data_IF_910602562098
#
_entry.id   IF_910602562098
#
_cell.length_a   1.000
_cell.length_b   1.000
_cell.length_c   1.000
_cell.angle_alpha   90.00
_cell.angle_beta   90.00
_cell.angle_gamma   90.00
#
_symmetry.space_group_name_H-M   'P 1'
#
loop_
_entity.id
_entity.type
_entity.pdbx_description
1 polymer ?
#
# COMPACT_ATOMS: atom_id res chain seq x y z
N UNK A 1 -13.56 17.99 -17.95
CA UNK A 1 -12.97 18.21 -19.01
C UNK A 1 -12.42 16.86 -20.08
N UNK A 2 -13.33 16.19 -20.66
CA UNK A 2 -12.76 15.19 -20.83
C UNK A 2 -11.79 15.47 -22.46
N UNK A 3 -10.53 15.22 -22.55
CA UNK A 3 -9.93 14.66 -23.66
C UNK A 3 -10.02 13.58 -23.72
N UNK A 4 -10.59 12.80 -25.41
CA UNK A 4 -10.66 11.69 -25.82
C UNK A 4 -9.33 11.00 -26.26
N UNK A 5 -8.74 9.86 -26.18
CA UNK A 5 -7.68 9.13 -26.62
C UNK A 5 -7.73 9.53 -28.23
N UNK A 6 -6.34 9.64 -28.47
CA UNK A 6 -5.88 9.80 -29.68
C UNK A 6 -5.76 8.40 -30.85
N UNK A 7 -6.01 8.73 -31.68
CA UNK A 7 -6.12 7.23 -32.25
C UNK A 7 -4.87 6.93 -32.59
N UNK A 8 -4.17 5.52 -32.21
CA UNK A 8 -3.18 4.98 -32.59
C UNK A 8 -2.92 4.83 -33.99
N UNK A 9 -1.76 5.17 -34.29
CA UNK A 9 -1.21 5.01 -36.09
C UNK A 9 -1.15 3.21 -36.03
N UNK A 10 -1.14 2.34 -36.53
CA UNK A 10 -0.95 1.17 -37.12
C UNK A 10 0.76 1.24 -37.59
N UNK A 11 1.49 0.25 -37.08
CA UNK A 11 2.73 0.14 -38.04
C UNK A 11 2.38 -1.24 -38.85
N UNK A 12 2.39 -1.83 -39.94
CA UNK A 12 2.35 -3.05 -40.15
C UNK A 12 3.15 -4.45 -39.91
N UNK A 13 2.97 -5.33 -39.18
CA UNK A 13 3.62 -6.50 -39.20
C UNK A 13 3.82 -7.57 -40.66
N UNK A 14 5.42 -7.89 -40.84
CA UNK A 14 5.37 -8.64 -41.73
C UNK A 14 4.80 -9.71 -41.49
N UNK A 15 4.24 -10.82 -42.40
CA UNK A 15 3.66 -12.13 -42.71
C UNK A 15 5.23 -13.23 -42.82
N UNK A 16 4.47 -14.17 -42.37
CA UNK A 16 5.30 -15.66 -43.05
C UNK A 16 6.03 -16.62 -41.81
N UNK A 17 5.87 -17.54 -41.42
CA UNK A 17 5.59 -18.98 -42.28
C UNK A 17 4.63 -19.84 -40.88
N UNK A 18 3.28 -20.07 -41.70
CA UNK A 18 2.89 -21.62 -40.97
C UNK A 18 3.62 -23.08 -41.04
N UNK A 19 4.58 -23.54 -40.57
CA UNK A 19 4.93 -24.93 -40.35
C UNK A 19 3.81 -25.82 -39.74
N UNK A 20 2.91 -26.65 -39.83
CA UNK A 20 2.50 -27.88 -39.38
C UNK A 20 3.52 -28.78 -39.52
N UNK A 21 3.82 -29.51 -38.25
CA UNK A 21 4.58 -30.58 -38.53
C UNK A 21 3.54 -31.64 -37.59
N UNK A 22 3.22 -32.80 -38.06
CA UNK A 22 2.78 -34.20 -37.38
C UNK A 22 3.88 -34.70 -36.45
N UNK A 23 2.87 -35.32 -35.64
CA UNK A 23 3.55 -36.49 -34.77
C UNK A 23 3.91 -37.41 -35.55
N UNK A 24 5.45 -37.66 -35.07
CA UNK A 24 5.90 -39.33 -35.54
C UNK A 24 6.91 -39.57 -34.14
N UNK A 25 6.86 -40.35 -33.29
CA UNK A 25 7.46 -40.93 -32.69
C UNK A 25 8.76 -41.64 -33.06
N UNK A 26 10.03 -41.11 -32.32
CA UNK A 26 11.31 -41.82 -32.38
C UNK A 26 11.90 -41.93 -31.26
N UNK A 27 12.03 -43.11 -30.77
CA UNK A 27 12.66 -43.98 -29.68
C UNK A 27 14.06 -44.05 -30.16
N UNK A 28 14.95 -43.16 -29.18
CA UNK A 28 16.57 -43.53 -29.73
C UNK A 28 16.98 -44.05 -27.70
N UNK A 29 17.35 -45.18 -27.66
CA UNK A 29 18.56 -45.74 -26.27
C UNK A 29 19.82 -44.59 -26.44
N UNK A 30 19.81 -44.50 -25.48
CA UNK A 30 21.30 -45.23 -24.87
C UNK A 30 22.43 -43.70 -24.71
N UNK A 31 22.93 -43.37 -23.66
CA UNK A 31 23.51 -44.37 -22.27
C UNK A 31 24.26 -43.74 -21.02
N UNK A 32 24.01 -44.45 -20.28
CA UNK A 32 24.49 -44.01 -18.83
C UNK A 32 25.99 -43.12 -18.14
N UNK A 33 25.45 -42.19 -17.33
CA UNK A 33 26.66 -41.91 -16.45
C UNK A 33 26.25 -41.44 -15.11
N UNK A 34 26.36 -42.22 -14.33
CA UNK A 34 25.75 -41.68 -12.85
C UNK A 34 27.37 -41.63 -11.84
N UNK A 35 27.27 -40.94 -11.13
CA UNK A 35 28.00 -40.08 -9.55
C UNK A 35 27.09 -39.21 -9.16
N UNK A 36 26.36 -39.28 -8.37
CA UNK A 36 25.94 -40.17 -7.10
C UNK A 36 25.94 -39.05 -5.65
N UNK A 37 25.00 -38.63 -5.23
CA UNK A 37 24.94 -38.18 -4.25
C UNK A 37 23.18 -37.91 -4.27
N UNK A 38 22.65 -38.88 -3.17
CA UNK A 38 21.37 -38.89 -2.77
C UNK A 38 20.45 -37.86 -2.20
N UNK A 39 19.33 -37.46 -2.72
CA UNK A 39 18.10 -37.04 -1.40
C UNK A 39 17.11 -37.57 -2.23
N UNK A 40 16.67 -38.38 -1.26
CA UNK A 40 15.44 -39.17 -1.29
C UNK A 40 14.18 -38.82 -1.65
N UNK A 41 12.86 -38.73 -2.08
CA UNK A 41 11.72 -39.10 -2.75
C UNK A 41 11.10 -37.73 -1.71
N UNK A 42 10.68 -37.04 -2.56
CA UNK A 42 9.17 -36.08 -2.07
C UNK A 42 8.37 -35.85 -3.03
N UNK A 43 7.51 -36.88 -3.83
CA UNK A 43 6.97 -35.71 -4.99
C UNK A 43 5.85 -34.69 -4.69
N UNK A 44 5.84 -33.58 -5.17
CA UNK A 44 5.08 -32.76 -5.22
C UNK A 44 4.79 -32.65 -6.83
N UNK A 45 3.59 -33.02 -7.20
CA UNK A 45 3.32 -32.80 -8.70
C UNK A 45 2.50 -31.86 -9.09
N UNK A 46 3.46 -30.82 -9.56
CA UNK A 46 3.40 -29.63 -10.36
C UNK A 46 2.86 -29.84 -12.25
N UNK A 47 1.65 -29.84 -12.16
CA UNK A 47 0.59 -30.03 -13.40
C UNK A 47 1.06 -29.10 -14.15
N UNK A 48 1.42 -29.18 -15.07
CA UNK A 48 2.81 -28.49 -16.41
C UNK A 48 0.70 -27.44 -17.20
N UNK A 49 1.11 -26.01 -16.93
CA UNK A 49 0.30 -25.51 -17.69
C UNK A 49 -0.05 -24.06 -17.61
N UNK A 50 0.85 -23.03 -16.99
CA UNK A 50 1.19 -21.46 -17.72
C UNK A 50 2.47 -21.14 -17.77
N UNK A 51 2.55 -20.32 -18.90
CA UNK A 51 3.52 -19.68 -19.40
C UNK A 51 4.30 -18.51 -18.37
N UNK A 52 5.43 -18.60 -18.04
CA UNK A 52 6.32 -17.68 -17.20
C UNK A 52 6.35 -16.33 -18.43
N UNK A 53 5.86 -15.30 -17.64
CA UNK A 53 6.13 -14.12 -18.27
C UNK A 53 8.12 -13.72 -18.00
N UNK A 54 8.73 -13.95 -18.42
CA UNK A 54 9.98 -13.31 -18.98
C UNK A 54 10.54 -12.01 -17.93
N UNK A 55 10.88 -12.50 -16.69
CA UNK A 55 11.17 -11.35 -16.25
C UNK A 55 12.10 -12.22 -14.67
N UNK A 56 13.21 -12.74 -15.41
CA UNK A 56 14.27 -13.07 -14.59
C UNK A 56 15.87 -11.95 -15.23
N UNK A 57 16.29 -11.75 -13.72
CA UNK A 57 17.38 -11.38 -13.60
C UNK A 57 17.07 -10.62 -11.91
N UNK A 58 17.45 -11.24 -10.83
CA UNK A 58 18.13 -10.63 -9.15
C UNK A 58 17.17 -10.27 -8.58
N UNK A 59 17.01 -11.60 -7.97
CA UNK A 59 16.91 -11.71 -6.15
C UNK A 59 17.98 -12.60 -5.86
N UNK A 60 19.00 -12.80 -4.77
CA UNK A 60 19.44 -13.48 -4.20
C UNK A 60 18.34 -14.35 -3.89
N UNK A 61 18.33 -16.04 -3.98
CA UNK A 61 17.82 -16.60 -3.64
C UNK A 61 17.72 -17.08 -2.43
N UNK A 62 16.74 -17.00 -1.67
CA UNK A 62 16.50 -17.07 0.16
C UNK A 62 15.71 -16.07 0.37
N UNK A 63 15.78 -14.84 0.57
CA UNK A 63 15.43 -14.21 1.40
C UNK A 63 13.99 -13.16 0.78
N UNK A 64 12.93 -13.65 1.53
CA UNK A 64 11.52 -13.42 0.97
C UNK A 64 11.21 -11.66 1.93
N UNK A 65 11.91 -10.75 1.39
CA UNK A 65 11.77 -9.41 2.00
C UNK A 65 10.38 -9.26 2.36
N UNK A 66 9.88 -9.51 3.66
CA UNK A 66 8.67 -9.46 3.83
C UNK A 66 8.00 -7.87 4.48
N UNK A 67 7.78 -7.80 3.13
CA UNK A 67 6.72 -6.06 3.17
C UNK A 67 5.93 -6.31 4.12
N UNK A 68 5.26 -5.07 4.90
CA UNK A 68 4.26 -5.03 6.15
C UNK A 68 3.70 -3.92 5.09
N UNK A 69 2.38 -3.14 5.50
CA UNK A 69 1.60 -2.21 5.06
C UNK A 69 0.28 -2.10 6.82
N UNK A 70 0.95 -0.86 7.35
CA UNK A 70 -0.24 -0.78 8.31
C UNK A 70 -1.45 -0.08 8.10
N UNK A 71 -2.25 -0.33 7.85
CA UNK A 71 -3.42 0.48 7.57
C UNK A 71 -4.64 0.93 8.49
N UNK A 72 -4.32 2.24 8.62
CA UNK A 72 -5.50 2.95 9.99
C UNK A 72 -6.48 3.11 9.10
N UNK A 73 -8.26 2.38 10.28
CA UNK A 73 -9.16 3.07 9.83
C UNK A 73 -9.75 3.83 11.46
N UNK A 74 -10.23 5.22 11.04
CA UNK A 74 -10.42 6.14 11.80
C UNK A 74 -11.79 6.27 11.97
N UNK A 75 -12.65 5.11 11.35
CA UNK A 75 -14.22 5.07 11.47
C UNK A 75 -14.48 4.58 13.03
N UNK A 76 -15.46 4.77 13.94
CA UNK A 76 -15.66 4.53 15.41
C UNK A 76 -16.35 3.05 14.95
N UNK A 77 -16.73 2.89 13.47
CA UNK A 77 -16.89 1.38 13.41
C UNK A 77 -16.10 0.70 12.42
N UNK A 78 -15.70 -0.26 13.44
CA UNK A 78 -14.80 -0.84 13.24
C UNK A 78 -14.92 -1.95 11.76
N UNK A 79 -15.79 -2.68 10.82
CA UNK A 79 -16.59 -3.08 10.34
C UNK A 79 -17.56 -2.44 9.64
N UNK A 80 -17.44 -0.66 9.19
CA UNK A 80 -18.23 -0.08 8.45
C UNK A 80 -17.50 0.39 7.30
N UNK A 81 -18.14 1.08 6.66
CA UNK A 81 -18.03 1.65 5.35
C UNK A 81 -16.55 1.79 4.92
N UNK A 82 -15.59 2.72 6.05
CA UNK A 82 -14.15 3.16 5.98
C UNK A 82 -13.38 1.42 5.72
N UNK A 83 -13.74 0.75 6.87
CA UNK A 83 -13.18 -0.74 6.77
C UNK A 83 -13.28 -1.43 5.14
N UNK A 84 -14.67 -1.62 4.75
CA UNK A 84 -14.73 -1.87 3.36
C UNK A 84 -13.26 -1.41 1.97
N UNK A 85 -13.44 -0.09 2.30
CA UNK A 85 -12.57 0.40 1.42
C UNK A 85 -11.43 0.02 1.79
N UNK A 86 -10.93 0.19 2.95
CA UNK A 86 -9.26 -0.56 3.41
C UNK A 86 -9.11 -2.06 2.99
N UNK A 87 -10.43 -3.05 3.49
CA UNK A 87 -9.95 -4.05 3.47
C UNK A 87 -9.77 -4.35 1.56
N UNK A 88 -10.53 -3.96 0.75
CA UNK A 88 -10.18 -3.69 -0.76
C UNK A 88 -8.52 -3.48 -1.33
N UNK A 89 -8.11 -2.46 -0.42
CA UNK A 89 -6.66 -2.10 -0.47
C UNK A 89 -6.24 -3.07 0.18
N UNK A 90 -6.35 -3.70 1.05
CA UNK A 90 -5.79 -4.74 1.93
C UNK A 90 -5.61 -5.82 1.17
N UNK A 91 -6.66 -6.26 0.16
CA UNK A 91 -6.85 -7.72 -0.62
C UNK A 91 -6.03 -7.32 -1.61
N UNK A 92 -5.91 -6.76 -2.38
CA UNK A 92 -4.71 -6.31 -3.26
C UNK A 92 -3.30 -6.58 -2.85
N UNK A 93 -3.16 -5.97 -1.79
CA UNK A 93 -1.57 -6.04 -1.09
C UNK A 93 -1.19 -7.33 -1.23
N UNK A 94 -2.69 -8.00 -0.15
CA UNK A 94 -2.29 -9.56 -0.04
C UNK A 94 -1.76 -10.60 -1.01
N UNK A 95 -2.64 -10.34 -2.31
CA UNK A 95 -2.76 -10.57 -3.55
C UNK A 95 -1.09 -10.64 -4.06
N UNK A 96 -0.56 -9.37 -3.80
CA UNK A 96 0.65 -9.22 -4.74
C UNK A 96 1.78 -9.78 -3.53
N UNK A 97 1.54 -10.44 -2.40
CA UNK A 97 2.49 -11.08 -1.36
C UNK A 97 3.23 -10.11 -0.43
N UNK A 98 2.39 -9.02 0.22
CA UNK A 98 2.73 -8.00 0.79
C UNK A 98 1.39 -8.25 1.97
N UNK A 99 2.35 -8.34 3.76
CA UNK A 99 1.33 -8.24 4.90
C UNK A 99 0.70 -7.41 4.77
N UNK A 100 -0.37 -7.22 4.98
CA UNK A 100 -1.71 -6.17 5.47
C UNK A 100 -1.55 -6.35 7.47
N UNK A 101 -2.12 -5.19 7.87
CA UNK A 101 -3.00 -5.35 9.46
C UNK A 101 -3.35 -3.84 9.42
N UNK A 102 -4.58 -3.58 9.65
CA UNK A 102 -5.69 -2.99 10.25
C UNK A 102 -6.08 -2.72 11.33
N UNK A 103 -5.77 -1.41 11.42
CA UNK A 103 -5.80 -0.81 13.24
C UNK A 103 -6.70 0.29 13.28
N UNK A 104 -7.75 -0.79 13.96
CA UNK A 104 -9.12 0.29 14.28
C UNK A 104 -9.22 1.05 15.62
N UNK A 105 -8.79 2.58 15.39
CA UNK A 105 -8.65 4.15 16.34
C UNK A 105 -9.77 3.83 17.32
N UNK A 106 -10.75 3.16 17.24
CA UNK A 106 -11.72 2.85 18.26
C UNK A 106 -12.67 3.60 18.15
N UNK A 107 -13.40 3.36 19.12
CA UNK A 107 -15.13 4.19 19.52
C UNK A 107 -14.71 4.79 20.71
N UNK A 108 -13.55 5.33 21.78
CA UNK A 108 -13.55 6.28 22.61
C UNK A 108 -12.83 7.22 22.20
N UNK A 109 -13.36 8.73 22.66
CA UNK A 109 -12.52 9.71 22.37
C UNK A 109 -10.99 9.62 22.90
N UNK A 110 -10.38 10.11 21.15
CA UNK A 110 -8.96 9.67 21.54
C UNK A 110 -8.60 11.08 22.14
N UNK A 111 -8.84 12.01 21.98
CA UNK A 111 -8.44 13.34 22.06
C UNK A 111 -7.49 13.84 21.48
N UNK A 112 -7.28 15.62 20.85
CA UNK A 112 -6.42 16.02 20.26
C UNK A 112 -4.99 16.20 21.18
N UNK A 113 -3.73 16.25 19.82
CA UNK A 113 -2.67 16.69 20.70
C UNK A 113 -2.94 18.31 21.33
N UNK A 114 -2.65 18.45 22.82
CA UNK A 114 -2.44 19.15 23.62
C UNK A 114 -0.98 20.52 23.44
N UNK A 115 0.24 20.02 22.57
CA UNK A 115 1.36 20.71 22.70
C UNK A 115 1.97 20.22 24.00
N UNK A 116 1.86 19.31 24.48
CA UNK A 116 2.94 19.41 26.05
C UNK A 116 4.19 19.27 25.66
N UNK A 117 4.30 18.68 24.72
CA UNK A 117 6.05 18.37 24.55
C UNK A 117 6.28 17.48 25.36
N UNK A 118 6.03 16.19 25.82
CA UNK A 118 6.27 15.18 26.64
C UNK A 118 6.59 14.20 25.58
N UNK A 119 6.34 14.41 24.20
CA UNK A 119 6.59 12.65 23.72
C UNK A 119 8.51 13.15 23.37
N UNK A 120 8.64 14.38 22.82
CA UNK A 120 10.37 14.75 22.92
C UNK A 120 11.06 13.71 23.55
N UNK A 121 10.67 13.22 24.74
CA UNK A 121 11.95 11.87 25.61
C UNK A 121 11.22 10.54 24.92
N UNK A 122 11.15 10.88 23.70
CA UNK A 122 11.34 9.46 22.78
C UNK A 122 10.30 8.03 23.35
N UNK A 123 9.46 8.27 24.12
CA UNK A 123 8.80 7.55 24.57
C UNK A 123 7.21 7.45 24.57
N UNK A 124 7.13 7.52 23.33
CA UNK A 124 5.67 7.73 22.61
C UNK A 124 4.95 9.31 22.96
N UNK A 125 3.31 8.91 22.95
CA UNK A 125 2.48 10.06 23.33
C UNK A 125 2.49 9.32 24.63
N UNK A 126 2.36 10.87 25.77
CA UNK A 126 2.09 10.44 26.98
C UNK A 126 0.80 10.32 27.46
N UNK A 127 -0.28 10.01 26.49
CA UNK A 127 -1.72 10.06 26.87
C UNK A 127 -1.90 8.29 26.48
N UNK A 128 -0.90 7.74 25.89
CA UNK A 128 -0.88 6.38 25.61
C UNK A 128 -1.87 6.13 24.59
N UNK A 129 -2.81 4.99 24.77
CA UNK A 129 -3.91 4.23 24.39
C UNK A 129 -3.83 4.11 22.59
N UNK A 130 -4.44 4.24 22.11
CA UNK A 130 -4.16 3.78 20.31
C UNK A 130 -3.18 4.28 19.83
N UNK A 131 -2.50 5.60 20.35
CA UNK A 131 -1.68 5.94 19.21
C UNK A 131 -0.46 5.64 19.36
N UNK A 132 -0.01 5.38 20.65
CA UNK A 132 1.07 4.33 21.14
C UNK A 132 1.30 3.12 20.33
N UNK A 133 0.21 2.24 20.04
CA UNK A 133 -0.46 0.94 19.58
C UNK A 133 0.06 1.08 18.13
N UNK A 134 -0.11 2.55 17.39
CA UNK A 134 0.15 2.28 16.27
C UNK A 134 1.89 2.86 15.92
N UNK A 135 2.14 3.76 17.26
CA UNK A 135 3.46 3.95 16.82
C UNK A 135 4.48 2.63 17.00
N UNK A 136 4.07 1.82 18.23
CA UNK A 136 4.58 0.30 18.27
C UNK A 136 4.84 -0.11 16.53
N UNK A 137 3.56 -0.43 16.11
CA UNK A 137 3.52 -1.14 14.57
C UNK A 137 3.99 -0.48 13.39
N UNK A 138 3.86 0.94 13.90
CA UNK A 138 4.61 1.81 12.53
C UNK A 138 6.78 1.57 12.72
N UNK A 139 7.15 1.09 13.81
CA UNK A 139 8.29 0.65 13.67
C UNK A 139 8.79 -0.05 12.50
N UNK A 140 7.89 -1.33 12.33
CA UNK A 140 7.83 -2.63 11.39
C UNK A 140 7.35 -2.40 10.39
N UNK A 141 6.09 -0.90 10.26
CA UNK A 141 5.38 -1.36 8.60
C UNK A 141 6.47 -0.49 7.60
N UNK A 142 6.45 -0.53 6.46
CA UNK A 142 7.19 -0.05 5.24
C UNK A 142 6.09 0.94 4.54
N UNK A 143 4.81 0.94 4.93
CA UNK A 143 4.07 1.85 4.28
C UNK A 143 2.71 2.04 4.84
N UNK A 144 1.73 2.79 4.98
CA UNK A 144 0.14 3.27 5.50
C UNK A 144 -0.46 3.64 4.62
N UNK A 145 -1.88 3.18 5.40
CA UNK A 145 -2.80 3.36 4.60
C UNK A 145 -3.94 4.56 5.59
N UNK A 146 -4.52 5.65 5.59
CA UNK A 146 -5.08 5.91 6.56
C UNK A 146 -6.30 6.53 5.73
N UNK A 147 -7.34 5.74 6.34
CA UNK A 147 -8.73 5.58 6.02
C UNK A 147 -9.52 6.45 7.12
N UNK A 148 -10.57 7.37 6.83
CA UNK A 148 -11.41 7.89 7.59
C UNK A 148 -12.65 8.20 6.81
N UNK A 149 -14.34 7.93 7.48
CA UNK A 149 -15.59 8.46 7.49
C UNK A 149 -15.12 10.26 7.26
N UNK A 150 -16.13 10.92 6.62
CA UNK A 150 -16.31 12.09 6.20
C UNK A 150 -17.13 12.52 7.23
N UNK A 151 -16.70 13.69 7.81
CA UNK A 151 -18.31 14.03 8.81
C UNK A 151 -18.09 15.76 8.84
N UNK A 152 -19.21 15.87 8.29
CA UNK A 152 -18.90 17.69 8.27
C UNK A 152 -17.93 18.07 6.86
N UNK A 153 -17.60 17.35 6.22
CA UNK A 153 -17.17 17.81 4.97
C UNK A 153 -15.36 18.09 5.32
N UNK A 154 -15.17 16.87 6.63
CA UNK A 154 -13.37 16.73 6.90
C UNK A 154 -13.60 15.50 7.30
N UNK A 155 -12.48 15.22 7.88
CA UNK A 155 -11.76 13.94 8.40
C UNK A 155 -12.49 13.97 9.73
N UNK A 156 -13.26 12.18 9.76
CA UNK A 156 -13.79 12.47 11.45
C UNK A 156 -12.76 13.22 13.15
N UNK A 157 -13.57 13.32 13.43
CA UNK A 157 -12.38 14.26 14.81
C UNK A 157 -11.70 12.96 15.68
N UNK A 158 -11.84 11.79 15.50
CA UNK A 158 -10.84 10.93 15.91
C UNK A 158 -10.04 10.95 15.34
N UNK A 159 -9.93 10.51 14.18
CA UNK A 159 -9.04 10.45 12.90
C UNK A 159 -7.91 11.54 12.98
N UNK A 160 -8.49 13.10 12.87
CA UNK A 160 -7.65 13.97 13.01
C UNK A 160 -7.10 13.97 14.56
N UNK A 161 -7.94 13.42 15.68
CA UNK A 161 -6.62 13.58 16.90
C UNK A 161 -5.83 12.85 17.22
N UNK A 162 -6.28 11.45 16.31
CA UNK A 162 -5.31 10.35 16.04
C UNK A 162 -4.01 10.69 15.15
N UNK A 163 -4.17 11.68 14.36
CA UNK A 163 -2.83 11.88 13.12
C UNK A 163 -2.39 13.04 13.88
N UNK A 164 -2.97 14.32 14.43
CA UNK A 164 -1.66 15.12 15.34
C UNK A 164 -0.90 14.40 16.47
N UNK A 165 -1.96 13.25 17.08
CA UNK A 165 -0.54 12.79 18.21
C UNK A 165 0.28 11.68 17.42
N UNK A 166 0.04 10.88 16.56
CA UNK A 166 0.84 10.49 15.91
C UNK A 166 2.04 10.35 15.70
N UNK A 167 1.54 11.94 14.80
CA UNK A 167 2.64 12.85 14.18
C UNK A 167 3.57 13.47 15.04
N UNK A 168 2.97 13.69 15.89
CA UNK A 168 4.00 14.38 17.31
C UNK A 168 4.93 13.80 17.61
N UNK A 169 4.58 12.21 18.13
CA UNK A 169 4.70 11.42 19.14
C UNK A 169 5.97 10.07 18.05
N UNK A 170 5.39 9.65 16.88
CA UNK A 170 5.58 8.82 16.35
C UNK A 170 6.55 9.08 14.44
N UNK A 171 5.90 10.74 14.40
CA UNK A 171 6.49 11.09 12.82
C UNK A 171 8.34 10.45 12.11
N UNK A 172 8.69 10.42 13.14
CA UNK A 172 10.18 9.78 12.76
C UNK A 172 10.08 8.21 12.27
N UNK A 173 9.33 6.80 12.28
CA UNK A 173 8.37 6.20 12.51
C UNK A 173 7.48 6.02 11.17
N UNK A 174 6.80 7.20 10.31
CA UNK A 174 6.65 7.71 9.14
C UNK A 174 7.44 8.10 8.60
N UNK A 175 8.20 8.52 8.75
CA UNK A 175 9.32 9.67 7.79
C UNK A 175 9.83 8.43 6.60
N UNK A 176 9.66 9.10 5.19
CA UNK A 176 10.03 8.34 3.99
C UNK A 176 9.24 7.24 3.56
N UNK A 177 8.07 6.30 4.70
CA UNK A 177 7.87 5.52 4.03
C UNK A 177 6.51 5.70 2.80
N UNK A 178 6.00 5.05 1.86
CA UNK A 178 4.66 5.80 1.39
C UNK A 178 3.69 5.37 2.07
N UNK A 179 2.54 6.05 1.66
CA UNK A 179 1.46 6.55 2.12
C UNK A 179 0.49 6.42 0.99
N UNK A 180 -1.21 5.56 1.29
CA UNK A 180 -2.41 6.58 0.70
C UNK A 180 -3.03 7.23 1.84
N UNK A 181 -4.11 7.65 1.54
CA UNK A 181 -5.21 8.41 1.91
C UNK A 181 -6.61 7.65 1.44
N UNK A 182 -7.77 7.13 2.11
CA UNK A 182 -9.50 6.94 1.64
C UNK A 182 -10.25 7.77 2.42
N UNK A 183 -11.00 8.27 1.40
CA UNK A 183 -11.99 8.59 2.32
C UNK A 183 -13.37 7.76 1.76
N UNK A 184 -14.80 7.95 3.20
CA UNK A 184 -15.72 7.50 3.07
C UNK A 184 -16.63 8.24 3.14
N UNK A 185 -17.65 8.74 2.32
CA UNK A 185 -18.57 9.43 2.38
C UNK A 185 -20.31 8.68 1.97
N UNK A 186 -21.19 9.59 2.56
CA UNK A 186 -22.81 9.02 2.21
C UNK A 186 -22.90 9.94 0.72
N UNK A 187 -22.59 11.03 0.66
CA UNK A 187 -22.64 11.83 -0.38
C UNK A 187 -21.47 12.88 -0.89
N UNK A 188 -20.84 13.12 0.07
CA UNK A 188 -20.00 14.50 -0.57
C UNK A 188 -18.96 15.00 0.84
N UNK A 189 -17.72 16.15 0.53
CA UNK A 189 -16.65 15.99 1.53
C UNK A 189 -15.80 15.49 1.51
N UNK A 190 -15.65 14.54 0.53
CA UNK A 190 -14.57 13.66 0.50
C UNK A 190 -13.01 14.06 0.27
N UNK A 191 -12.97 15.39 -0.97
CA UNK A 191 -12.27 16.29 -1.66
C UNK A 191 -11.47 17.07 -0.22
N UNK A 192 -12.15 17.45 0.63
CA UNK A 192 -11.94 18.27 1.43
C UNK A 192 -11.28 17.22 2.81
N UNK A 193 -11.67 16.42 2.52
CA UNK A 193 -11.10 15.65 4.14
C UNK A 193 -9.79 15.10 2.92
N UNK A 194 -9.67 14.53 2.39
CA UNK A 194 -8.29 14.33 1.83
C UNK A 194 -7.49 15.18 1.68
N UNK A 195 -7.86 16.23 0.74
CA UNK A 195 -7.17 17.61 1.28
C UNK A 195 -6.29 17.91 2.79
N UNK A 196 -7.30 17.77 3.68
CA UNK A 196 -7.01 17.32 5.10
C UNK A 196 -6.00 16.59 5.70
N UNK A 197 -6.10 15.10 5.18
CA UNK A 197 -5.08 14.39 5.54
C UNK A 197 -3.83 14.09 4.33
N UNK A 198 -3.81 14.84 3.90
CA UNK A 198 -2.47 14.18 2.90
C UNK A 198 -1.39 15.26 3.47
N UNK A 199 -1.42 16.33 4.12
CA UNK A 199 -0.75 17.20 4.72
C UNK A 199 0.08 16.47 5.71
N UNK A 200 -0.43 15.38 6.32
CA UNK A 200 -0.04 14.73 7.32
C UNK A 200 1.25 14.07 6.76
N UNK A 201 1.11 13.22 5.38
CA UNK A 201 2.44 12.05 5.21
C UNK A 201 3.28 12.91 4.66
N UNK A 202 2.68 14.26 3.93
CA UNK A 202 3.39 15.41 3.24
C UNK A 202 4.61 15.99 4.01
N UNK A 203 4.45 15.97 5.42
CA UNK A 203 5.36 16.70 6.33
C UNK A 203 6.58 15.31 7.30
N UNK A 204 6.18 14.04 6.88
CA UNK A 204 6.99 13.49 6.58
C UNK A 204 7.98 12.75 5.90
N UNK A 205 8.03 13.74 4.67
CA UNK A 205 8.79 12.95 3.24
C UNK A 205 8.15 11.48 2.73
N UNK A 206 6.86 11.46 2.97
CA UNK A 206 5.99 10.18 2.36
C UNK A 206 5.87 10.24 0.96
N UNK A 207 6.14 9.19 0.34
CA UNK A 207 5.47 9.19 -1.13
C UNK A 207 4.51 9.07 -0.97
N UNK A 208 3.49 9.95 -1.67
CA UNK A 208 1.59 9.64 -1.77
C UNK A 208 1.56 8.99 -3.03
N UNK A 209 0.81 7.62 -2.44
CA UNK A 209 0.41 6.72 -3.83
C UNK A 209 -1.20 7.22 -3.96
N UNK A 210 -1.31 7.83 -5.58
CA UNK A 210 -2.49 7.61 -5.97
C UNK A 210 -2.98 6.55 -7.24
N UNK A 211 -4.07 7.02 -6.74
CA UNK A 211 -4.97 5.92 -8.19
C UNK A 211 -5.27 7.19 -9.44
N UNK A 212 -6.03 6.44 -10.45
CA UNK A 212 -6.99 6.76 -11.63
C UNK A 212 -7.86 8.42 -11.02
N UNK A 213 -8.03 7.82 -9.74
CA UNK A 213 -9.01 9.15 -9.37
C UNK A 213 -8.61 9.47 -7.70
N UNK A 214 -9.24 10.26 -7.14
CA UNK A 214 -9.40 10.46 -5.92
C UNK A 214 -9.67 9.36 -5.12
N UNK A 215 -8.97 8.52 -4.33
CA UNK A 215 -9.13 7.72 -3.20
C UNK A 215 -10.76 8.27 -2.17
N UNK A 216 -12.08 7.74 -3.02
CA UNK A 216 -12.72 8.25 -2.20
C UNK A 216 -14.13 7.00 -2.63
N UNK A 217 -14.95 6.51 -1.66
CA UNK A 217 -15.90 5.38 -1.68
C UNK A 217 -17.33 6.69 -1.03
N UNK A 218 -18.37 5.89 -1.52
CA UNK A 218 -19.97 6.36 -1.33
C UNK A 218 -20.87 5.03 -1.02
N UNK A 219 -21.15 5.81 0.34
CA UNK A 219 -21.87 4.49 0.73
C UNK A 219 -22.12 5.02 2.33
N UNK A 220 -23.82 4.58 2.58
CA UNK A 220 -24.55 4.69 4.24
C UNK A 220 -24.20 3.34 4.92
N UNK A 221 -23.71 2.35 4.20
CA UNK A 221 -23.35 0.99 4.51
C UNK A 221 -22.77 -0.08 4.03
N UNK A 222 -22.20 -0.69 4.69
CA UNK A 222 -21.06 -1.81 3.95
C UNK A 222 -21.32 -1.94 3.07
N UNK A 223 -22.47 -2.73 2.69
CA UNK A 223 -22.89 -3.10 1.09
C UNK A 223 -22.73 -2.11 0.15
N UNK A 224 -23.57 -0.50 0.36
CA UNK A 224 -23.51 0.20 -0.19
C UNK A 224 -22.33 0.53 -1.07
N UNK A 225 -21.26 0.62 0.00
CA UNK A 225 -20.15 0.59 -0.46
C UNK A 225 -19.51 0.14 -2.00
N UNK A 226 -19.83 -1.22 -1.93
CA UNK A 226 -19.58 -2.06 -3.08
C UNK A 226 -20.75 -1.87 -4.09
N UNK A 227 -21.53 -0.98 -4.00
CA UNK A 227 -22.43 -0.67 -5.12
C UNK A 227 -21.77 0.47 -6.07
N UNK A 228 -20.62 1.74 -5.06
CA UNK A 228 -19.55 1.93 -5.93
C UNK A 228 -18.79 1.67 -6.43
N UNK A 229 -18.82 1.07 -7.85
CA UNK A 229 -18.04 0.54 -8.77
C UNK A 229 -16.26 1.24 -8.79
N UNK A 230 -17.03 2.16 -9.18
CA UNK A 230 -15.77 3.87 -9.55
C UNK A 230 -14.85 3.75 -8.44
N UNK A 231 -15.10 4.04 -7.26
CA UNK A 231 -14.87 4.14 -5.77
C UNK A 231 -14.00 2.96 -5.45
N UNK A 232 -14.74 1.18 -5.50
CA UNK A 232 -14.03 0.23 -5.40
C UNK A 232 -12.86 0.06 -5.89
N UNK A 233 -12.95 0.41 -7.44
CA UNK A 233 -11.77 0.13 -8.32
C UNK A 233 -10.41 1.30 -8.25
N UNK A 234 -10.90 2.37 -7.89
CA UNK A 234 -9.84 2.68 -7.08
C UNK A 234 -9.23 2.94 -6.17
N UNK A 235 -9.63 1.95 -4.81
CA UNK A 235 -9.63 1.39 -3.88
C UNK A 235 -8.24 0.13 -4.25
N UNK A 236 -9.08 -0.28 -5.00
CA UNK A 236 -8.15 -1.70 -5.69
C UNK A 236 -6.73 -1.30 -6.25
N UNK A 237 -6.77 -0.64 -7.37
CA UNK A 237 -6.32 0.12 -7.90
C UNK A 237 -4.39 0.45 -7.01
N UNK A 238 -5.03 1.50 -6.07
CA UNK A 238 -4.57 2.03 -4.77
C UNK A 238 -3.50 0.89 -4.33
N UNK A 239 -4.33 0.22 -3.93
CA UNK A 239 -3.44 -1.48 -3.11
C UNK A 239 -2.14 -2.09 -4.14
N UNK A 240 -2.71 -1.93 -5.70
CA UNK A 240 -1.76 -2.74 -6.88
C UNK A 240 -0.77 -1.19 -6.51
N UNK A 241 -0.90 -0.19 -6.84
CA UNK A 241 -0.07 1.19 -6.99
C UNK A 241 1.05 0.94 -5.66
N UNK A 242 0.19 0.92 -4.54
CA UNK A 242 0.92 0.90 -3.41
C UNK A 242 2.24 -0.45 -3.79
N UNK A 243 1.66 -1.69 -3.88
CA UNK A 243 2.73 -2.60 -3.67
C UNK A 243 3.64 -2.72 -4.89
N UNK A 244 3.39 -2.27 -6.21
CA UNK A 244 4.39 -1.50 -7.24
C UNK A 244 5.51 -0.84 -6.51
N UNK A 245 5.08 0.81 -5.77
CA UNK A 245 5.90 1.51 -5.24
C UNK A 245 6.38 0.71 -4.24
N UNK A 246 6.26 -0.02 -3.54
CA UNK A 246 7.08 -0.67 -2.50
C UNK A 246 8.17 -1.86 -3.05
N UNK A 247 7.58 -2.51 -3.75
CA UNK A 247 8.71 -3.53 -4.77
C UNK A 247 9.87 -2.53 -5.39
N UNK A 248 9.90 -1.39 -5.94
CA UNK A 248 10.52 -0.39 -6.79
C UNK A 248 12.09 -0.24 -5.56
N UNK A 249 10.70 0.53 -4.00
CA UNK A 249 11.75 1.02 -3.02
C UNK A 249 12.65 -0.21 -2.55
N UNK A 250 11.72 -1.39 -2.56
CA UNK A 250 13.24 -2.63 -1.96
C UNK A 250 14.24 -3.29 -3.06
N UNK A 251 13.84 -3.25 -4.51
CA UNK A 251 14.66 -3.57 -5.36
C UNK A 251 15.38 -1.90 -5.44
N UNK A 252 15.67 -0.87 -5.21
CA UNK A 252 16.70 0.39 -4.83
C UNK A 252 17.49 0.01 -3.91
N UNK A 253 16.88 -0.07 -2.60
CA UNK A 253 17.71 -0.53 -1.66
C UNK A 253 18.62 -1.34 -1.34
N UNK A 254 18.19 -2.98 -2.43
CA UNK A 254 18.88 -4.25 -2.89
C UNK A 254 20.06 -3.16 -3.84
N UNK A 255 19.53 -2.65 -4.56
CA UNK A 255 21.09 -2.05 -5.61
C UNK A 255 21.73 -0.44 -4.96
N UNK A 256 21.63 -0.46 -3.66
CA UNK A 256 22.19 0.37 -3.05
C UNK A 256 21.73 1.99 -3.34
N UNK A 257 20.48 2.00 -3.81
CA UNK A 257 19.59 3.66 -4.15
C UNK A 257 18.88 3.24 -2.60
N UNK A 258 19.67 4.36 -2.07
CA UNK A 258 18.33 4.91 -0.57
C UNK A 258 18.03 6.40 -0.63
N UNK A 259 17.47 6.74 0.02
CA UNK A 259 16.69 8.16 0.61
C UNK A 259 17.91 8.88 0.36
N UNK A 260 18.30 10.05 0.02
CA UNK A 260 19.21 11.07 0.19
C UNK A 260 19.11 11.67 1.56
N UNK A 261 20.27 12.09 2.01
CA UNK A 261 20.17 12.79 3.34
C UNK A 261 19.53 14.34 2.97
N UNK A 262 18.48 14.89 3.46
CA UNK A 262 18.51 16.14 3.53
C UNK A 262 19.03 16.91 4.54
N UNK A 263 19.97 18.27 3.98
CA UNK A 263 20.12 19.27 5.37
C UNK A 263 19.09 19.45 6.17
N UNK A 264 19.70 20.05 7.60
CA UNK A 264 19.11 20.33 8.18
C UNK A 264 18.13 22.04 7.46
N UNK A 265 16.65 21.89 7.70
CA UNK A 265 15.92 23.15 7.23
C UNK A 265 16.38 24.00 7.97
N UNK A 266 16.37 24.74 7.13
CA UNK A 266 16.76 26.43 8.45
C UNK A 266 15.55 26.81 8.94
N UNK A 267 14.94 26.70 10.27
CA UNK A 267 13.73 26.96 10.79
C UNK A 267 13.08 28.35 11.10
N UNK A 268 12.58 29.24 10.60
CA UNK A 268 12.83 30.90 10.75
C UNK A 268 11.87 30.73 11.46
N UNK A 269 11.24 31.26 12.69
CA UNK A 269 9.83 32.12 12.74
C UNK A 269 9.24 33.19 12.31
N UNK A 270 7.92 33.43 11.92
CA UNK A 270 7.46 34.80 11.01
C UNK A 270 7.25 35.59 11.83
N UNK A 271 8.52 35.99 12.80
CA UNK A 271 8.81 37.09 13.98
C UNK A 271 10.31 37.64 13.59
N UNK A 272 10.03 39.07 13.60
CA UNK A 272 11.46 40.04 13.65
C UNK A 272 10.90 40.63 14.82
#
# INVERSE_FOLDING_TARGET
MYLPPSPAVRAPCPASSCFVFSYLHIIVKTQLFVKGARCTQGAIVLKSGQSAPCAARFAKKGEYLLMKVLLINGSPHEKGCTYTALSLIAGELNASGIETEILNVGTKPVGGCIGCGGCAAGKGCVFGGVVNEAIEKAKTADAFVFGTPVHYASASGNMTSFMDRLAYAGGKYLAYKPAAICASARRAGTTTTLDQLVKYPEFFHMPLVSGSYWPMVHGSKPEQVLEDEEGCAVMRELGRNMAWLLKCIELGKANGITHPENPRRPMTNFIR
#
